data_IF_274798898364
#
_entry.id   IF_274798898364
#
_cell.length_a   1.000
_cell.length_b   1.000
_cell.length_c   1.000
_cell.angle_alpha   90.00
_cell.angle_beta   90.00
_cell.angle_gamma   90.00
#
_symmetry.space_group_name_H-M   'P 1'
#
loop_
_entity.id
_entity.type
_entity.pdbx_description
1 polymer ?
#
# COMPACT_ATOMS: atom_id res chain seq x y z
N UNK A 1 49.33 -10.75 32.94
CA UNK A 1 50.99 -11.10 32.16
C UNK A 1 50.44 -11.69 30.98
N UNK A 2 51.70 -11.45 29.69
CA UNK A 2 52.11 -12.31 28.81
C UNK A 2 50.38 -12.52 27.84
N UNK A 3 50.31 -12.04 26.39
CA UNK A 3 51.42 -11.96 25.10
C UNK A 3 51.74 -13.07 24.86
N UNK A 4 51.39 -13.48 23.39
CA UNK A 4 52.05 -14.21 22.45
C UNK A 4 51.11 -14.21 21.21
N UNK A 5 50.61 -13.35 19.75
CA UNK A 5 51.69 -13.32 18.98
C UNK A 5 52.21 -14.50 18.12
N UNK A 6 52.15 -15.08 17.01
CA UNK A 6 52.28 -14.24 15.20
C UNK A 6 52.15 -15.48 14.39
N UNK A 7 51.79 -15.42 13.36
CA UNK A 7 52.43 -15.87 12.36
C UNK A 7 51.41 -15.10 10.82
N UNK A 8 52.06 -14.59 10.34
CA UNK A 8 53.03 -13.97 9.70
C UNK A 8 53.24 -14.75 8.29
N UNK A 9 53.05 -14.38 6.99
CA UNK A 9 53.56 -14.21 5.48
C UNK A 9 52.58 -13.50 4.89
N UNK A 10 53.19 -11.99 4.61
CA UNK A 10 54.58 -11.69 4.54
C UNK A 10 54.91 -11.97 2.56
N UNK A 11 54.61 -11.01 1.63
CA UNK A 11 55.13 -11.03 0.69
C UNK A 11 54.72 -9.80 0.04
N UNK A 12 55.68 -9.23 0.63
CA UNK A 12 56.56 -7.24 -0.39
C UNK A 12 55.62 -6.87 -1.09
N UNK A 13 55.51 -5.68 -1.45
CA UNK A 13 56.47 -4.54 -1.34
C UNK A 13 56.59 -3.74 -2.76
N UNK A 14 56.16 -2.54 -3.05
CA UNK A 14 56.45 -1.17 -3.84
C UNK A 14 55.52 -0.70 -4.18
N UNK A 15 55.25 0.40 -3.57
CA UNK A 15 56.44 1.40 -3.49
C UNK A 15 56.70 2.79 -4.06
N UNK A 16 55.92 3.46 -3.73
CA UNK A 16 56.44 5.19 -4.30
C UNK A 16 54.98 6.05 -4.23
N UNK A 17 54.33 6.46 -3.51
CA UNK A 17 54.69 8.00 -3.24
C UNK A 17 54.95 9.12 -4.05
N UNK A 18 53.93 10.07 -4.05
CA UNK A 18 53.75 11.42 -4.60
C UNK A 18 54.06 11.98 -5.90
N UNK A 19 53.78 13.45 -6.05
CA UNK A 19 52.25 13.78 -6.16
C UNK A 19 52.01 14.40 -7.89
N UNK A 20 51.13 15.76 -7.70
CA UNK A 20 50.71 17.51 -8.52
C UNK A 20 51.41 16.87 -9.72
N UNK A 21 51.21 17.45 -11.02
CA UNK A 21 51.16 18.21 -11.89
C UNK A 21 50.07 18.34 -13.35
N UNK A 22 49.75 19.75 -13.27
CA UNK A 22 49.44 19.97 -14.38
C UNK A 22 48.88 19.48 -15.64
N UNK A 23 47.78 19.74 -16.05
CA UNK A 23 47.30 20.83 -17.13
C UNK A 23 48.07 20.88 -18.17
N UNK A 24 47.02 19.98 -19.50
CA UNK A 24 47.27 20.43 -20.52
C UNK A 24 45.79 20.18 -21.34
N UNK A 25 45.11 21.19 -21.74
CA UNK A 25 44.05 20.83 -22.90
C UNK A 25 44.70 20.43 -23.92
N UNK A 26 43.80 19.27 -25.09
CA UNK A 26 44.03 18.90 -26.60
C UNK A 26 44.26 18.08 -26.81
N UNK A 27 43.31 16.68 -26.22
CA UNK A 27 42.99 15.55 -27.23
C UNK A 27 41.48 15.38 -27.16
N UNK A 28 40.69 16.25 -27.38
CA UNK A 28 39.07 15.84 -27.46
C UNK A 28 39.16 15.84 -29.21
N UNK A 29 39.24 14.77 -29.66
CA UNK A 29 38.63 13.54 -30.56
C UNK A 29 39.31 12.63 -30.41
N UNK A 30 38.22 11.79 -30.34
CA UNK A 30 37.60 9.93 -31.20
C UNK A 30 38.38 8.88 -30.53
N UNK A 31 37.91 8.79 -29.13
CA UNK A 31 37.73 7.36 -29.05
C UNK A 31 36.07 6.90 -27.91
N UNK A 32 35.57 6.38 -29.11
CA UNK A 32 34.58 6.46 -29.11
C UNK A 32 34.54 5.04 -29.12
N UNK A 33 34.30 3.88 -28.24
CA UNK A 33 33.39 2.87 -28.38
C UNK A 33 33.88 2.18 -27.18
N UNK A 34 32.44 1.37 -26.97
CA UNK A 34 32.10 0.34 -25.86
C UNK A 34 32.01 0.57 -24.54
N UNK A 35 30.94 0.73 -23.88
CA UNK A 35 30.57 0.02 -23.22
C UNK A 35 29.08 0.62 -22.43
N UNK A 36 27.83 -0.19 -23.36
CA UNK A 36 26.65 -0.02 -23.01
C UNK A 36 26.28 -1.12 -21.49
N UNK A 37 26.46 -0.12 -20.52
CA UNK A 37 25.26 -0.93 -19.81
C UNK A 37 24.34 -1.11 -19.96
N UNK A 38 24.25 -2.46 -20.09
CA UNK A 38 22.23 -2.73 -19.90
C UNK A 38 21.97 -3.04 -18.54
N UNK A 39 21.30 -1.90 -18.27
CA UNK A 39 20.80 -1.54 -17.24
C UNK A 39 19.23 -2.98 -16.95
N UNK A 40 19.23 -4.14 -16.46
CA UNK A 40 18.25 -5.07 -16.00
C UNK A 40 16.81 -4.03 -15.46
N UNK A 41 16.13 -4.13 -17.07
CA UNK A 41 15.56 -3.56 -16.57
C UNK A 41 14.09 -3.96 -15.92
N UNK A 42 14.06 -3.95 -14.57
CA UNK A 42 12.81 -4.62 -13.85
C UNK A 42 11.99 -4.32 -14.02
N UNK A 43 10.41 -5.22 -14.12
CA UNK A 43 9.22 -5.21 -14.27
C UNK A 43 8.35 -3.70 -13.83
N UNK A 44 8.26 -2.72 -14.28
CA UNK A 44 7.73 -1.13 -14.16
C UNK A 44 6.49 -1.52 -13.23
N UNK A 45 6.70 -0.48 -12.10
CA UNK A 45 5.50 -0.69 -11.13
C UNK A 45 4.07 -0.83 -11.74
N UNK A 46 3.86 -0.16 -12.87
CA UNK A 46 2.79 0.04 -13.32
C UNK A 46 2.09 -1.84 -13.83
N UNK A 47 3.53 -2.16 -14.34
CA UNK A 47 3.00 -3.85 -14.83
C UNK A 47 2.91 -4.84 -13.76
N UNK A 48 3.75 -4.55 -12.84
CA UNK A 48 3.39 -5.64 -11.27
C UNK A 48 2.38 -5.47 -11.05
N UNK A 49 1.34 -4.13 -11.00
CA UNK A 49 0.02 -3.72 -10.34
C UNK A 49 -1.32 -4.29 -10.91
N UNK A 50 -0.92 -4.53 -12.58
CA UNK A 50 -1.88 -4.57 -13.13
C UNK A 50 -1.88 -6.74 -13.72
N UNK A 51 -0.50 -7.19 -13.53
CA UNK A 51 -0.57 -8.88 -12.85
C UNK A 51 -1.44 -8.94 -11.40
N UNK A 52 -0.87 -7.90 -10.29
CA UNK A 52 -1.51 -8.74 -9.22
C UNK A 52 -2.78 -8.31 -9.55
N UNK A 53 -3.37 -7.33 -10.35
CA UNK A 53 -5.13 -7.08 -10.33
C UNK A 53 -5.59 -8.39 -11.16
N UNK A 54 -4.82 -8.83 -12.79
CA UNK A 54 -5.48 -9.86 -13.43
C UNK A 54 -5.27 -11.41 -12.27
N UNK A 55 -4.16 -11.34 -11.71
CA UNK A 55 -3.92 -12.54 -11.14
C UNK A 55 -4.54 -12.65 -9.45
N UNK A 56 -5.64 -11.58 -8.57
CA UNK A 56 -5.51 -11.71 -7.15
C UNK A 56 -6.61 -12.62 -6.98
N UNK A 57 -7.69 -13.30 -8.04
CA UNK A 57 -8.68 -14.22 -7.65
C UNK A 57 -7.86 -15.67 -7.64
N UNK A 58 -7.00 -15.91 -8.68
CA UNK A 58 -6.08 -17.15 -8.82
C UNK A 58 -5.32 -17.88 -7.72
N UNK A 59 -4.16 -16.28 -7.37
CA UNK A 59 -3.39 -16.15 -6.49
C UNK A 59 -4.17 -16.64 -5.00
N UNK A 60 -5.25 -16.10 -4.47
CA UNK A 60 -6.41 -16.75 -3.19
C UNK A 60 -6.51 -18.08 -3.60
N UNK A 61 -6.72 -18.81 -4.66
CA UNK A 61 -7.36 -19.64 -4.56
C UNK A 61 -6.01 -21.29 -4.42
N UNK A 62 -4.77 -20.34 -5.22
CA UNK A 62 -3.78 -21.15 -5.59
C UNK A 62 -2.68 -20.83 -4.69
N UNK A 63 -2.29 -19.88 -4.06
CA UNK A 63 -0.85 -19.31 -3.73
C UNK A 63 -1.31 -19.00 -2.08
N UNK A 64 -1.97 -19.05 -1.37
CA UNK A 64 -2.58 -18.44 -0.53
C UNK A 64 -1.58 -18.51 0.84
N UNK A 65 -0.82 -19.34 0.32
CA UNK A 65 0.47 -19.92 1.82
C UNK A 65 1.93 -18.73 1.51
N UNK A 66 1.43 -17.86 -0.03
CA UNK A 66 2.78 -17.33 -0.30
C UNK A 66 2.74 -15.67 -0.37
N UNK A 67 3.92 -14.98 0.24
CA UNK A 67 3.90 -13.49 0.75
C UNK A 67 3.72 -13.54 -0.90
N UNK A 68 2.70 -11.95 -1.05
CA UNK A 68 2.30 -11.23 -2.02
C UNK A 68 3.26 -10.09 -2.57
N UNK A 69 4.01 -10.02 -3.82
CA UNK A 69 5.05 -8.92 -4.48
C UNK A 69 6.39 -9.46 -4.80
N UNK A 70 6.28 -10.66 -4.13
CA UNK A 70 8.28 -11.34 -4.04
C UNK A 70 8.12 -12.76 -5.28
N UNK A 71 9.14 -12.84 -5.88
CA UNK A 71 9.63 -13.78 -6.51
C UNK A 71 8.37 -15.31 -6.48
N UNK A 72 8.47 -15.40 -5.00
CA UNK A 72 7.80 -16.61 -4.54
C UNK A 72 6.44 -16.63 -5.08
N UNK A 73 5.74 -15.72 -5.07
CA UNK A 73 4.43 -15.20 -5.65
C UNK A 73 4.72 -15.44 -7.16
N UNK A 74 5.79 -15.54 -7.97
CA UNK A 74 5.43 -15.54 -9.50
C UNK A 74 5.62 -17.14 -9.60
N UNK A 75 6.72 -17.81 -8.43
CA UNK A 75 7.18 -19.25 -8.59
C UNK A 75 5.94 -20.10 -8.82
N UNK A 76 5.19 -19.93 -7.56
CA UNK A 76 3.85 -20.57 -7.03
C UNK A 76 2.41 -20.24 -8.12
N UNK A 77 2.42 -18.93 -8.94
CA UNK A 77 1.72 -18.57 -10.19
C UNK A 77 2.61 -19.91 -11.34
N UNK A 78 3.72 -19.37 -11.73
CA UNK A 78 4.44 -20.62 -12.62
C UNK A 78 4.01 -22.06 -12.43
N UNK A 79 3.74 -22.51 -10.97
CA UNK A 79 3.60 -23.66 -11.17
C UNK A 79 2.09 -24.14 -10.69
N UNK A 80 1.32 -23.37 -10.98
CA UNK A 80 -0.24 -23.61 -11.22
C UNK A 80 -0.47 -23.20 -12.98
N UNK A 81 0.67 -22.71 -13.62
CA UNK A 81 -0.14 -22.08 -14.61
C UNK A 81 -1.55 -22.72 -15.43
N UNK A 82 -1.74 -24.03 -15.53
CA UNK A 82 -2.27 -24.32 -16.24
C UNK A 82 -3.39 -24.02 -15.84
N UNK A 83 -3.79 -24.34 -14.41
CA UNK A 83 -4.80 -23.61 -13.61
C UNK A 83 -5.59 -22.87 -12.97
N UNK A 84 -4.74 -21.23 -13.34
CA UNK A 84 -4.67 -20.33 -13.56
C UNK A 84 -6.12 -19.78 -14.37
N UNK A 85 -6.50 -18.86 -14.34
CA UNK A 85 -7.17 -18.38 -15.46
C UNK A 85 -6.51 -17.48 -16.97
N UNK A 86 -7.21 -17.44 -17.69
CA UNK A 86 -6.62 -16.96 -19.26
C UNK A 86 -6.10 -15.87 -19.10
N UNK A 87 -6.57 -14.99 -18.33
CA UNK A 87 -6.25 -13.34 -17.64
C UNK A 87 -4.85 -13.39 -17.37
N UNK A 88 -4.36 -14.30 -16.08
CA UNK A 88 -3.47 -14.15 -15.11
C UNK A 88 -2.45 -15.11 -15.98
N UNK A 89 -2.61 -15.80 -16.61
CA UNK A 89 -1.69 -16.53 -17.40
C UNK A 89 -1.12 -15.63 -18.49
N UNK A 90 -1.89 -14.78 -19.06
CA UNK A 90 -1.35 -13.60 -19.92
C UNK A 90 -0.14 -12.95 -19.44
N UNK A 91 -0.92 -12.40 -18.42
CA UNK A 91 -0.24 -11.10 -17.46
C UNK A 91 0.86 -11.72 -16.63
N UNK A 92 0.88 -13.28 -16.47
CA UNK A 92 2.45 -13.60 -15.72
C UNK A 92 3.29 -14.20 -17.28
N UNK A 93 3.24 -14.01 -18.16
CA UNK A 93 3.82 -14.89 -19.15
C UNK A 93 4.32 -13.85 -20.33
N UNK A 94 3.88 -12.52 -19.81
CA UNK A 94 3.80 -11.78 -20.49
C UNK A 94 5.49 -10.95 -19.58
N UNK A 95 5.47 -11.26 -18.45
CA UNK A 95 6.61 -10.84 -17.64
C UNK A 95 7.79 -11.57 -17.68
N UNK A 96 7.14 -12.92 -17.80
CA UNK A 96 8.34 -13.84 -17.70
C UNK A 96 9.19 -14.00 -19.22
N UNK A 97 8.18 -13.82 -20.24
CA UNK A 97 8.55 -13.67 -21.16
C UNK A 97 9.40 -12.39 -21.67
N UNK A 98 10.73 -12.16 -21.19
CA UNK A 98 11.35 -10.59 -21.91
C UNK A 98 10.50 -9.93 -22.58
N UNK A 99 10.01 -8.79 -22.64
CA UNK A 99 9.35 -8.00 -23.16
C UNK A 99 11.13 -7.53 -24.25
N UNK A 100 11.21 -7.57 -25.64
CA UNK A 100 11.61 -7.43 -27.03
C UNK A 100 10.88 -6.20 -27.01
N UNK A 101 11.26 -5.04 -26.59
CA UNK A 101 10.64 -3.97 -26.78
C UNK A 101 10.85 -3.56 -28.64
N UNK A 102 9.83 -3.91 -28.74
CA UNK A 102 9.28 -2.88 -30.01
C UNK A 102 8.65 -2.14 -29.83
N UNK A 103 9.23 -1.05 -29.92
CA UNK A 103 8.11 0.52 -29.77
C UNK A 103 8.14 -0.10 -31.40
N UNK A 104 6.85 -0.15 -31.87
CA UNK A 104 6.00 -0.07 -33.13
C UNK A 104 4.53 0.04 -32.84
N UNK A 105 4.82 1.87 -33.43
CA UNK A 105 3.65 2.35 -33.52
C UNK A 105 2.66 1.73 -34.41
N UNK A 106 1.54 1.85 -34.30
CA UNK A 106 0.24 1.38 -35.41
C UNK A 106 -0.05 2.78 -35.75
N UNK A 107 0.06 3.04 -36.79
CA UNK A 107 -0.07 4.27 -37.65
C UNK A 107 -1.17 3.38 -38.04
N UNK A 108 -3.06 3.96 -37.89
CA UNK A 108 -3.84 3.62 -38.68
C UNK A 108 -4.46 4.30 -38.94
N UNK A 109 -4.10 4.90 -40.64
CA UNK A 109 -4.68 5.17 -41.53
C UNK A 109 -6.15 4.59 -41.69
N UNK A 110 -7.27 4.96 -42.04
CA UNK A 110 -8.71 4.80 -41.79
C UNK A 110 -8.96 4.49 -43.73
N UNK A 111 -9.65 3.27 -43.73
CA UNK A 111 -11.35 4.14 -44.16
C UNK A 111 -12.24 3.90 -43.59
N UNK A 112 -13.08 5.16 -42.93
CA UNK A 112 -14.38 5.20 -42.89
C UNK A 112 -15.31 4.80 -44.32
N UNK A 113 -16.53 3.96 -43.80
CA UNK A 113 -17.54 4.07 -44.46
C UNK A 113 -19.01 4.07 -43.51
N UNK A 114 -19.62 4.77 -43.27
CA UNK A 114 -21.06 5.51 -42.95
C UNK A 114 -21.89 4.45 -42.69
N UNK A 115 -22.49 4.56 -41.35
CA UNK A 115 -23.53 3.60 -40.86
C UNK A 115 -24.06 4.22 -39.77
N UNK A 116 -25.16 5.40 -39.74
CA UNK A 116 -25.35 6.03 -38.42
C UNK A 116 -26.83 5.28 -37.89
N UNK A 117 -26.90 5.18 -37.10
CA UNK A 117 -28.20 5.39 -36.61
C UNK A 117 -27.70 5.24 -34.64
N UNK A 118 -27.76 6.35 -34.15
CA UNK A 118 -27.97 7.16 -32.78
C UNK A 118 -29.97 6.45 -32.27
N UNK A 119 -29.49 5.95 -31.24
CA UNK A 119 -30.04 6.52 -29.99
C UNK A 119 -29.56 7.04 -29.21
N UNK A 120 -30.24 7.93 -28.67
CA UNK A 120 -30.19 8.78 -27.20
C UNK A 120 -30.10 7.84 -26.15
N UNK A 121 -29.94 8.12 -25.30
CA UNK A 121 -29.35 7.62 -23.77
C UNK A 121 -30.81 7.08 -22.68
N UNK A 122 -30.79 6.00 -22.49
CA UNK A 122 -32.08 5.23 -22.11
C UNK A 122 -31.22 4.81 -20.69
N UNK A 123 -31.67 5.19 -19.29
CA UNK A 123 -30.92 4.65 -18.13
C UNK A 123 -31.13 3.66 -17.74
N UNK A 124 -30.33 2.94 -17.18
CA UNK A 124 -30.90 1.93 -16.32
C UNK A 124 -29.96 0.50 -15.64
N UNK A 125 -28.54 0.68 -15.90
CA UNK A 125 -27.89 -0.50 -15.45
C UNK A 125 -27.83 0.00 -13.80
N UNK A 126 -28.50 -0.65 -12.73
CA UNK A 126 -28.03 -1.12 -11.58
C UNK A 126 -27.11 -1.59 -11.21
N UNK A 127 -25.95 -0.42 -11.24
CA UNK A 127 -24.98 -1.23 -10.44
C UNK A 127 -25.65 -1.22 -8.76
N UNK A 128 -25.54 -2.86 -8.51
CA UNK A 128 -25.58 -2.43 -7.08
C UNK A 128 -24.24 -2.21 -6.35
N UNK A 129 -24.62 -1.27 -5.99
CA UNK A 129 -23.64 -0.73 -5.24
C UNK A 129 -22.47 -0.79 -4.65
N UNK A 130 -21.81 -1.15 -5.39
CA UNK A 130 -20.13 -1.26 -4.78
C UNK A 130 -19.91 -0.48 -3.88
N UNK A 131 -19.57 -0.57 -2.36
CA UNK A 131 -18.70 0.31 -1.65
C UNK A 131 -17.95 0.88 -2.31
N UNK A 132 -17.56 2.15 -2.40
CA UNK A 132 -16.00 2.91 -2.79
C UNK A 132 -14.98 2.66 -2.12
N UNK A 133 -13.94 2.32 -2.81
CA UNK A 133 -12.56 2.63 -1.96
C UNK A 133 -12.34 3.06 -0.89
N UNK A 134 -12.61 4.05 -0.90
CA UNK A 134 -12.85 5.05 0.54
C UNK A 134 -13.73 4.61 1.47
N UNK A 135 -14.59 4.29 1.44
CA UNK A 135 -16.03 3.36 2.37
C UNK A 135 -15.08 2.50 2.90
N UNK A 136 -14.64 1.48 1.83
CA UNK A 136 -13.81 0.20 2.80
C UNK A 136 -12.97 0.58 3.34
N UNK A 137 -11.71 1.32 3.28
CA UNK A 137 -10.75 1.62 4.11
C UNK A 137 -11.18 2.75 5.48
N UNK A 138 -12.41 3.82 5.22
CA UNK A 138 -13.32 3.88 6.58
C UNK A 138 -13.89 2.48 7.10
N UNK A 139 -14.04 1.68 6.65
CA UNK A 139 -15.02 0.43 7.45
C UNK A 139 -13.78 -0.21 8.29
N UNK A 140 -12.76 -0.05 7.05
CA UNK A 140 -11.30 -1.13 7.84
C UNK A 140 -10.55 -0.30 8.64
N UNK A 141 -10.58 1.10 8.70
CA UNK A 141 -9.76 1.96 10.22
C UNK A 141 -10.89 1.85 10.99
N UNK A 142 -12.33 1.94 11.47
CA UNK A 142 -12.94 1.96 12.31
C UNK A 142 -13.16 0.67 12.46
N UNK A 143 -13.43 -0.59 12.14
CA UNK A 143 -13.90 -1.81 12.62
C UNK A 143 -12.12 -2.31 12.86
N UNK A 144 -10.96 -2.36 12.95
CA UNK A 144 -10.00 -3.01 13.16
C UNK A 144 -9.77 -3.73 13.80
N UNK A 145 -9.88 -3.62 15.24
CA UNK A 145 -9.65 -4.39 16.62
C UNK A 145 -10.84 -5.36 16.40
N UNK A 146 -11.94 -5.03 16.25
CA UNK A 146 -13.32 -6.03 15.92
C UNK A 146 -13.42 -7.00 14.96
N UNK A 147 -12.69 -6.44 14.11
CA UNK A 147 -11.99 -7.48 12.94
C UNK A 147 -11.18 -8.66 13.35
N UNK A 148 -10.77 -8.04 13.97
CA UNK A 148 -9.09 -9.58 14.24
C UNK A 148 -10.21 -10.23 15.80
N UNK A 149 -10.63 -10.05 16.27
CA UNK A 149 -10.99 -10.45 17.57
C UNK A 149 -12.32 -11.92 16.63
N UNK A 150 -13.29 -10.82 15.83
CA UNK A 150 -14.92 -11.54 15.30
C UNK A 150 -14.72 -12.43 13.72
N UNK A 151 -13.14 -11.83 12.92
CA UNK A 151 -13.88 -12.01 11.76
C UNK A 151 -12.03 -12.39 11.38
N UNK A 152 -11.36 -13.03 12.17
CA UNK A 152 -9.72 -13.42 11.97
C UNK A 152 -9.38 -14.51 10.61
N UNK A 153 -10.51 -15.23 10.27
CA UNK A 153 -10.28 -15.90 9.06
C UNK A 153 -10.35 -15.42 7.31
N UNK A 154 -11.02 -14.03 7.69
CA UNK A 154 -11.44 -13.21 6.68
C UNK A 154 -10.52 -12.64 5.98
N UNK A 155 -10.59 -12.43 4.59
CA UNK A 155 -9.36 -11.50 4.11
C UNK A 155 -9.70 -9.62 4.44
N UNK A 156 -9.12 -8.88 4.93
CA UNK A 156 -9.64 -7.35 5.10
C UNK A 156 -9.93 -6.72 3.62
N UNK A 157 -10.66 -5.76 3.64
CA UNK A 157 -11.65 -5.21 3.08
C UNK A 157 -12.21 -5.17 1.55
N UNK A 158 -11.92 -6.35 2.09
CA UNK A 158 -13.25 -7.01 0.75
C UNK A 158 -14.79 -7.38 1.32
N UNK A 159 -15.25 -7.94 -0.10
CA UNK A 159 -16.93 -7.86 -0.06
C UNK A 159 -17.29 -9.09 1.68
N UNK A 160 -16.04 -10.30 1.42
CA UNK A 160 -16.36 -11.17 2.62
C UNK A 160 -15.96 -10.82 3.91
N UNK A 161 -14.86 -9.20 4.43
CA UNK A 161 -14.74 -9.13 5.63
C UNK A 161 -16.31 -8.28 5.73
N UNK A 162 -17.07 -7.91 4.72
CA UNK A 162 -17.85 -6.99 5.07
C UNK A 162 -19.12 -7.39 5.89
N UNK A 163 -19.17 -8.76 5.03
CA UNK A 163 -20.08 -10.25 5.55
C UNK A 163 -20.11 -10.44 7.05
N UNK A 164 -18.96 -10.75 7.17
CA UNK A 164 -18.17 -11.14 8.51
C UNK A 164 -18.94 -10.19 9.54
N UNK A 165 -18.10 -8.78 9.46
CA UNK A 165 -18.80 -8.14 10.51
C UNK A 165 -20.22 -7.78 10.43
N UNK A 166 -21.29 -7.61 9.21
CA UNK A 166 -22.54 -7.53 9.26
C UNK A 166 -23.26 -9.18 10.11
N UNK A 167 -22.48 -9.93 9.96
CA UNK A 167 -23.03 -11.17 10.91
C UNK A 167 -22.76 -11.02 12.24
N UNK A 168 -21.67 -10.36 12.72
CA UNK A 168 -21.27 -9.77 14.17
C UNK A 168 -21.17 -8.69 14.37
N UNK A 169 -22.40 -7.80 13.71
CA UNK A 169 -22.70 -7.03 14.18
C UNK A 169 -23.14 -6.22 15.40
N UNK A 170 -23.42 -7.03 16.46
CA UNK A 170 -23.73 -7.13 17.61
C UNK A 170 -22.69 -7.35 18.40
N UNK A 171 -21.89 -7.40 18.28
CA UNK A 171 -20.59 -7.59 18.78
C UNK A 171 -19.44 -6.72 18.63
N UNK A 172 -19.70 -6.25 17.82
CA UNK A 172 -19.02 -4.90 17.14
C UNK A 172 -18.76 -3.75 18.53
N UNK A 173 -17.74 -3.14 18.17
CA UNK A 173 -17.64 -1.38 18.81
C UNK A 173 -18.54 -0.90 18.17
N UNK A 174 -19.71 0.28 18.56
CA UNK A 174 -20.08 1.36 18.06
C UNK A 174 -19.52 2.27 16.84
N UNK A 175 -18.10 2.67 16.96
CA UNK A 175 -17.76 3.07 15.90
C UNK A 175 -17.58 2.19 14.88
N UNK A 176 -17.70 0.80 14.99
CA UNK A 176 -17.65 0.26 13.54
C UNK A 176 -19.16 -0.14 13.40
N UNK A 177 -19.89 -0.39 14.03
CA UNK A 177 -21.32 -0.97 13.56
C UNK A 177 -21.65 0.08 12.91
N UNK A 178 -21.33 1.71 13.19
CA UNK A 178 -21.68 3.09 12.51
C UNK A 178 -20.95 2.52 11.14
N UNK A 179 -19.54 2.61 11.10
CA UNK A 179 -19.20 2.51 9.56
C UNK A 179 -20.03 1.35 8.45
N UNK A 180 -20.15 0.22 9.37
CA UNK A 180 -20.87 -0.72 8.50
C UNK A 180 -21.98 -0.43 8.34
N UNK A 181 -23.06 0.41 8.99
CA UNK A 181 -24.36 0.64 8.75
C UNK A 181 -24.30 2.00 7.47
N UNK A 182 -23.29 2.47 7.64
CA UNK A 182 -23.15 3.93 6.44
C UNK A 182 -22.78 3.55 5.16
N UNK A 183 -22.62 1.68 5.23
CA UNK A 183 -21.74 1.59 3.30
C UNK A 183 -23.27 0.72 3.08
N UNK A 184 -24.22 0.24 4.50
CA UNK A 184 -25.35 -0.21 4.21
C UNK A 184 -26.42 1.04 3.80
N UNK A 185 -26.90 2.28 4.03
CA UNK A 185 -27.51 2.59 3.63
C UNK A 185 -27.01 3.72 2.24
N UNK A 186 -25.96 3.60 1.70
CA UNK A 186 -25.35 4.17 0.72
C UNK A 186 -26.18 2.99 -0.61
N UNK A 187 -26.09 2.21 -0.27
CA UNK A 187 -26.95 1.36 -1.24
C UNK A 187 -28.24 1.49 -1.33
N UNK A 188 -29.28 2.23 -0.61
CA UNK A 188 -30.30 1.97 -0.92
C UNK A 188 -30.91 3.01 -1.96
N UNK A 189 -31.97 2.89 -3.00
CA UNK A 189 -32.19 4.23 -3.85
C UNK A 189 -32.91 4.83 -2.38
N UNK A 190 -32.58 6.48 -2.81
CA UNK A 190 -33.74 7.17 -2.21
C UNK A 190 -34.79 7.26 -2.48
N UNK A 191 -35.46 6.77 -2.21
CA UNK A 191 -37.09 6.98 -2.39
C UNK A 191 -37.51 8.21 -1.38
N UNK A 192 -37.69 9.10 -1.68
CA UNK A 192 -37.91 10.41 -1.33
C UNK A 192 -39.11 10.12 0.22
N UNK A 193 -38.53 11.19 0.99
CA UNK A 193 -40.16 12.05 1.82
C UNK A 193 -39.51 12.74 1.80
N UNK A 194 -40.32 13.93 1.88
CA UNK A 194 -40.36 15.34 1.61
C UNK A 194 -40.81 15.53 3.14
N UNK A 195 -40.17 17.03 3.48
CA UNK A 195 -40.54 17.66 5.08
C UNK A 195 -42.05 17.90 5.73
N UNK A 196 -41.62 17.41 7.25
CA UNK A 196 -41.99 18.36 7.71
C UNK A 196 -41.59 18.97 8.99
N UNK A 197 -41.12 19.96 9.36
CA UNK A 197 -40.77 20.85 10.67
C UNK A 197 -40.47 20.55 12.01
N UNK A 198 -40.04 20.40 12.45
CA UNK A 198 -40.22 20.52 14.15
C UNK A 198 -38.72 21.64 14.26
N UNK A 199 -38.56 22.57 14.89
CA UNK A 199 -37.48 23.04 15.22
C UNK A 199 -36.80 22.59 16.31
N UNK A 200 -35.68 21.70 16.72
CA UNK A 200 -34.88 22.25 17.83
C UNK A 200 -33.56 22.86 17.74
N UNK A 201 -33.21 23.21 18.88
CA UNK A 201 -31.84 24.20 18.58
C UNK A 201 -30.62 23.54 18.64
N UNK A 202 -29.37 23.86 17.60
CA UNK A 202 -28.39 23.72 17.18
C UNK A 202 -27.67 23.18 18.18
N UNK A 203 -27.64 21.28 18.42
CA UNK A 203 -26.70 20.90 18.67
C UNK A 203 -25.46 21.01 18.06
N UNK A 204 -24.36 21.81 18.93
CA UNK A 204 -22.77 21.89 18.34
C UNK A 204 -22.50 20.89 17.66
N UNK A 205 -22.49 20.69 16.61
CA UNK A 205 -21.43 19.38 16.18
C UNK A 205 -19.99 19.77 16.39
N UNK A 206 -19.67 18.98 16.81
CA UNK A 206 -17.94 18.92 17.04
C UNK A 206 -17.58 19.02 15.95
N UNK A 207 -16.56 20.32 15.68
CA UNK A 207 -15.61 20.36 14.51
C UNK A 207 -15.16 18.72 13.88
N UNK A 208 -15.27 18.48 12.76
CA UNK A 208 -15.08 17.94 12.07
C UNK A 208 -13.31 17.48 12.68
N UNK A 209 -13.33 16.84 13.00
CA UNK A 209 -11.58 16.38 13.19
C UNK A 209 -10.74 16.89 12.05
N UNK A 210 -9.81 16.81 12.66
CA UNK A 210 -9.22 17.95 11.33
C UNK A 210 -8.41 16.49 10.65
N UNK A 211 -8.98 16.45 9.40
CA UNK A 211 -7.96 15.27 8.65
C UNK A 211 -6.59 15.42 8.13
N UNK A 212 -6.09 14.97 8.98
CA UNK A 212 -4.11 15.22 9.16
C UNK A 212 -3.70 14.41 8.09
N UNK A 213 -2.80 15.15 7.35
CA UNK A 213 -2.18 13.82 6.64
C UNK A 213 -1.08 12.88 7.39
N UNK A 214 -0.86 12.04 7.01
CA UNK A 214 -0.25 11.09 7.81
C UNK A 214 1.11 11.56 8.24
N UNK A 215 2.01 12.70 7.16
CA UNK A 215 3.04 13.55 8.21
C UNK A 215 1.93 14.49 8.98
N UNK A 216 1.41 14.90 9.07
CA UNK A 216 1.00 15.44 10.16
C UNK A 216 0.61 14.94 11.61
N UNK A 217 0.07 13.51 11.94
CA UNK A 217 -0.32 12.97 12.88
C UNK A 217 1.48 12.54 13.27
N UNK A 218 2.27 12.12 11.93
CA UNK A 218 3.80 12.13 12.76
C UNK A 218 4.40 12.70 13.65
N UNK A 219 4.00 13.80 13.11
CA UNK A 219 4.56 15.39 13.55
C UNK A 219 3.71 15.73 15.36
N UNK A 220 2.31 15.74 15.28
CA UNK A 220 1.91 15.63 16.57
C UNK A 220 2.05 14.78 17.16
N UNK A 221 2.43 13.22 17.17
CA UNK A 221 2.81 12.36 17.98
C UNK A 221 4.55 12.43 18.31
N UNK A 222 5.31 12.85 17.85
CA UNK A 222 6.57 13.60 17.77
C UNK A 222 6.40 14.54 19.01
N UNK A 223 5.40 15.57 18.76
CA UNK A 223 5.44 16.64 19.52
C UNK A 223 4.54 16.20 21.14
N UNK A 224 3.60 15.93 20.86
CA UNK A 224 3.08 15.53 22.39
C UNK A 224 3.37 14.22 23.25
N UNK A 225 4.00 13.10 22.11
CA UNK A 225 4.88 12.51 23.30
C UNK A 225 6.43 12.30 23.10
N UNK A 226 6.78 13.22 22.64
CA UNK A 226 8.30 13.55 22.87
C UNK A 226 8.56 13.70 24.57
N UNK A 227 8.47 14.48 25.06
CA UNK A 227 8.96 14.47 26.73
C UNK A 227 9.11 12.79 27.18
N UNK A 228 7.91 12.14 26.97
CA UNK A 228 7.55 10.83 27.34
C UNK A 228 8.51 9.74 26.51
N UNK A 229 9.03 9.75 25.51
CA UNK A 229 9.89 8.98 24.49
C UNK A 229 11.32 8.96 25.51
N UNK A 230 11.37 10.15 25.55
CA UNK A 230 12.48 10.52 26.02
C UNK A 230 13.08 9.97 27.71
N UNK A 231 11.70 9.78 28.37
CA UNK A 231 11.50 9.54 29.73
C UNK A 231 11.60 8.13 29.77
N UNK A 232 11.16 7.06 28.63
CA UNK A 232 10.78 5.60 28.98
C UNK A 232 11.42 5.12 27.86
N UNK A 233 11.73 5.56 26.20
CA UNK A 233 11.97 4.88 25.62
C UNK A 233 12.91 5.67 24.79
N UNK A 234 14.01 5.91 25.64
CA UNK A 234 15.03 6.74 25.03
C UNK A 234 16.51 5.93 24.50
N UNK A 235 16.00 4.67 24.58
CA UNK A 235 17.45 3.31 24.36
C UNK A 235 16.75 2.66 23.00
N UNK A 236 15.62 2.94 22.34
CA UNK A 236 14.50 2.40 21.41
C UNK A 236 14.91 3.12 19.87
N UNK A 237 15.12 2.36 18.93
CA UNK A 237 15.98 2.79 17.53
C UNK A 237 14.81 3.08 17.00
N UNK A 238 15.18 4.50 16.43
CA UNK A 238 13.96 5.22 15.79
C UNK A 238 13.51 4.21 14.07
N UNK A 239 12.76 4.39 13.86
CA UNK A 239 12.27 3.68 12.97
C UNK A 239 11.28 2.46 12.73
N UNK A 240 10.47 1.82 11.76
CA UNK A 240 9.77 0.59 11.99
C UNK A 240 8.49 0.85 12.91
N UNK A 241 8.18 2.04 13.38
CA UNK A 241 7.20 2.14 14.52
C UNK A 241 7.94 1.48 15.73
N UNK A 242 8.53 1.16 16.17
CA UNK A 242 9.75 0.64 17.38
C UNK A 242 9.40 1.74 18.29
N UNK A 243 9.32 2.77 18.47
CA UNK A 243 9.06 4.08 19.02
C UNK A 243 7.54 3.91 19.76
N UNK A 244 6.58 3.39 19.09
CA UNK A 244 5.32 3.83 18.68
C UNK A 244 4.86 2.15 19.86
N UNK A 245 5.44 1.38 19.76
CA UNK A 245 5.28 0.34 20.55
C UNK A 245 5.62 0.57 22.30
N UNK A 246 7.16 0.98 21.73
CA UNK A 246 7.62 1.44 23.52
C UNK A 246 6.99 2.22 23.99
N UNK A 247 6.43 3.23 23.57
CA UNK A 247 5.34 4.01 24.22
C UNK A 247 3.85 3.46 24.73
N UNK A 248 3.43 2.60 24.10
CA UNK A 248 2.07 1.61 24.38
C UNK A 248 2.27 0.55 24.99
N UNK A 249 3.86 0.19 25.21
CA UNK A 249 4.33 -0.72 26.22
C UNK A 249 3.96 0.11 28.07
N UNK A 250 4.44 1.24 27.96
CA UNK A 250 4.42 2.27 28.72
C UNK A 250 3.11 3.14 29.28
N UNK A 251 1.93 2.78 28.50
CA UNK A 251 1.02 3.64 28.41
C UNK A 251 0.72 4.28 29.64
N UNK A 252 0.72 3.46 31.00
CA UNK A 252 0.40 4.20 32.55
C UNK A 252 1.28 5.04 32.85
N UNK A 253 2.34 5.11 32.42
CA UNK A 253 3.50 5.80 32.58
C UNK A 253 3.89 7.17 31.68
N UNK A 254 3.72 7.08 30.48
CA UNK A 254 3.09 8.10 29.60
C UNK A 254 2.40 9.48 30.39
N UNK A 255 2.66 10.85 29.72
CA UNK A 255 1.48 11.76 30.31
C UNK A 255 0.09 11.43 29.60
N UNK A 256 -0.40 11.92 30.26
CA UNK A 256 -2.21 12.20 29.82
C UNK A 256 -2.64 12.42 28.19
N UNK A 257 -1.48 13.22 28.13
CA UNK A 257 -1.69 13.65 26.83
C UNK A 257 -1.29 13.11 25.39
N UNK A 258 -0.01 12.26 25.73
CA UNK A 258 0.40 11.39 24.75
C UNK A 258 -0.74 9.68 24.97
N UNK A 259 -0.72 9.44 26.43
CA UNK A 259 -1.92 8.53 26.64
C UNK A 259 -3.36 8.52 25.56
N UNK A 260 -3.76 9.76 25.65
CA UNK A 260 -5.10 10.12 24.64
C UNK A 260 -4.53 9.81 23.13
N UNK A 261 -3.33 10.38 22.12
CA UNK A 261 -2.43 10.29 21.27
C UNK A 261 -2.55 8.91 21.05
N UNK A 262 -1.86 8.11 21.56
CA UNK A 262 -1.80 6.44 21.65
C UNK A 262 -3.19 5.46 21.12
N UNK A 263 -4.19 5.79 22.12
CA UNK A 263 -5.23 5.08 22.35
C UNK A 263 -6.21 5.57 21.35
N UNK A 264 -6.61 6.99 21.33
CA UNK A 264 -7.97 7.64 20.18
C UNK A 264 -7.49 7.87 18.94
N UNK A 265 -6.02 7.28 18.47
CA UNK A 265 -5.68 7.48 17.05
C UNK A 265 -5.43 9.41 17.08
N UNK A 266 -5.13 9.62 16.18
CA UNK A 266 -5.19 10.84 16.41
C UNK A 266 -6.60 11.68 15.45
#
# INVERSE_FOLDING_TARGET
>A
MRKYASSRSAIRRRGRWFPLGLSISSVFCAVTLLTGIAVAQTPTEEQRNEVRAACRSDFIAQCSGVQPGGMEALNCLQQHDSTLSAACRKAVSAITAKPKSTSAEPSQTAPVTTGATTPAPAAGAQTAAQPTEAQRDAVKSACRSDFMAQCSGVSPGGAAALSCLQQHSARLSAPCQQAVAAVGAAGAPAAGAGAATAAAPPATRPAGMPVFSPREEMMIVRETCGPDFRAFCRMVPIGGGRVISCLRDNLQRVSPACHRVLTSGL
#
